data_IF_705252700580
#
_entry.id   IF_705252700580
#
_cell.length_a   1.000
_cell.length_b   1.000
_cell.length_c   1.000
_cell.angle_alpha   90.00
_cell.angle_beta   90.00
_cell.angle_gamma   90.00
#
_symmetry.space_group_name_H-M   'P 1'
#
loop_
_entity.id
_entity.type
_entity.pdbx_description
1 polymer ?
#
# COMPACT_ATOMS: atom_id res chain seq x y z
N UNK A 1 10.85 28.43 3.24
CA UNK A 1 11.24 29.85 4.18
C UNK A 1 9.84 30.44 4.24
N UNK A 2 8.88 30.79 3.70
CA UNK A 2 7.55 31.32 3.42
C UNK A 2 6.56 31.02 4.24
N UNK A 3 6.94 29.86 5.31
CA UNK A 3 5.65 29.57 6.26
C UNK A 3 5.90 30.02 8.13
N UNK A 4 7.28 30.20 8.08
CA UNK A 4 7.53 31.05 9.39
C UNK A 4 7.08 32.79 9.67
N UNK A 5 6.59 33.12 8.92
CA UNK A 5 5.94 34.63 9.02
C UNK A 5 4.82 34.72 9.44
N UNK A 6 3.66 33.64 9.31
CA UNK A 6 2.37 33.32 9.57
C UNK A 6 2.38 32.95 10.87
N UNK A 7 2.67 32.59 11.46
CA UNK A 7 2.41 32.04 13.11
C UNK A 7 1.98 30.48 13.41
N UNK A 8 1.73 29.86 12.28
CA UNK A 8 1.38 28.47 12.48
C UNK A 8 2.34 27.69 12.56
N UNK A 9 1.71 27.20 13.75
CA UNK A 9 2.71 25.96 14.72
C UNK A 9 3.07 24.81 13.62
N UNK A 10 4.56 24.63 13.35
CA UNK A 10 5.27 23.52 13.19
C UNK A 10 4.55 22.07 12.66
N UNK A 11 3.70 22.19 13.45
CA UNK A 11 3.36 20.82 13.49
C UNK A 11 2.38 20.64 12.12
N UNK A 12 1.39 21.80 12.13
CA UNK A 12 0.38 22.11 11.17
C UNK A 12 0.98 21.57 10.04
N UNK A 13 2.70 22.25 9.73
CA UNK A 13 2.79 22.17 8.07
C UNK A 13 3.58 21.35 7.94
N UNK A 14 4.39 20.34 9.07
CA UNK A 14 4.73 19.02 8.55
C UNK A 14 3.78 18.11 8.46
N UNK A 15 2.88 18.18 9.33
CA UNK A 15 1.65 16.78 9.07
C UNK A 15 0.70 17.57 7.46
N UNK A 16 0.70 18.66 7.05
CA UNK A 16 -0.29 18.94 6.19
C UNK A 16 0.20 18.91 4.63
N UNK A 17 1.58 19.16 4.87
CA UNK A 17 2.38 19.82 3.36
C UNK A 17 3.49 18.59 3.17
N UNK A 18 4.47 18.06 4.33
CA UNK A 18 5.36 17.17 4.31
C UNK A 18 4.58 15.56 3.89
N UNK A 19 3.48 15.37 5.02
CA UNK A 19 2.74 14.12 4.73
C UNK A 19 2.02 13.74 3.34
N UNK A 20 1.64 15.05 2.71
CA UNK A 20 0.57 14.44 1.05
C UNK A 20 2.03 14.56 0.59
N UNK A 21 3.03 15.07 0.42
CA UNK A 21 4.09 14.88 -0.27
C UNK A 21 5.01 14.19 -0.45
N UNK A 22 5.21 13.13 1.05
CA UNK A 22 6.00 11.99 1.63
C UNK A 22 5.23 10.71 0.90
N UNK A 23 3.58 10.80 1.08
CA UNK A 23 2.99 9.97 0.27
C UNK A 23 2.83 9.47 -1.21
N UNK A 24 3.09 10.35 -1.97
CA UNK A 24 3.43 9.91 -3.35
C UNK A 24 5.07 9.22 -3.37
N UNK A 25 5.96 9.63 -2.62
CA UNK A 25 7.26 8.55 -2.77
C UNK A 25 6.82 7.21 -1.74
N UNK A 26 6.22 7.52 -0.97
CA UNK A 26 6.14 5.93 -0.53
C UNK A 26 4.85 5.05 -0.71
N UNK A 27 3.95 5.72 -1.80
CA UNK A 27 3.06 4.90 -2.95
C UNK A 27 4.02 4.30 -3.37
N UNK A 28 5.15 4.97 -4.28
CA UNK A 28 5.46 4.08 -5.54
C UNK A 28 7.17 3.61 -4.88
N UNK A 29 7.36 3.87 -3.53
CA UNK A 29 8.30 2.52 -2.90
C UNK A 29 7.67 1.84 -2.60
N UNK A 30 6.77 1.20 -1.79
CA UNK A 30 5.64 0.60 -1.54
C UNK A 30 5.29 -0.40 -2.89
N UNK A 31 4.83 -0.09 -3.70
CA UNK A 31 4.47 -0.86 -4.85
C UNK A 31 6.46 -1.73 -5.75
N UNK A 32 7.25 -0.80 -6.03
CA UNK A 32 8.82 -1.36 -5.98
C UNK A 32 8.73 -2.59 -4.93
N UNK A 33 9.01 -2.24 -3.60
CA UNK A 33 9.18 -3.33 -2.48
C UNK A 33 8.00 -4.36 -2.74
N UNK A 34 6.92 -3.98 -3.26
CA UNK A 34 6.33 -5.11 -3.22
C UNK A 34 6.07 -6.44 -4.12
N UNK A 35 6.62 -5.55 -5.00
CA UNK A 35 6.90 -6.77 -6.47
C UNK A 35 8.32 -7.06 -6.26
N UNK A 36 8.95 -6.84 -5.72
CA UNK A 36 10.58 -7.42 -5.20
C UNK A 36 10.15 -8.54 -4.20
N UNK A 37 9.22 -8.27 -2.91
CA UNK A 37 8.64 -8.90 -1.94
C UNK A 37 8.01 -10.74 -2.52
N UNK A 38 6.91 -10.01 -3.63
CA UNK A 38 5.85 -11.01 -4.24
C UNK A 38 7.12 -11.92 -4.99
N UNK A 39 8.50 -11.39 -5.86
CA UNK A 39 9.22 -12.53 -6.37
C UNK A 39 9.75 -13.08 -5.06
N UNK A 40 10.41 -12.92 -4.60
CA UNK A 40 10.97 -13.51 -3.11
C UNK A 40 10.19 -14.50 -2.58
N UNK A 41 9.04 -14.46 -2.51
CA UNK A 41 8.12 -15.27 -1.81
C UNK A 41 7.29 -16.43 -2.48
N UNK A 42 7.42 -16.30 -3.86
CA UNK A 42 7.26 -17.26 -5.02
C UNK A 42 8.45 -17.56 -4.82
N UNK A 43 9.77 -17.79 -5.05
CA UNK A 43 10.74 -18.26 -5.00
C UNK A 43 10.90 -19.29 -3.96
N UNK A 44 10.32 -19.00 -2.92
CA UNK A 44 10.42 -19.18 -1.06
C UNK A 44 9.15 -20.77 -1.23
N UNK A 45 8.31 -19.97 -1.88
CA UNK A 45 6.93 -20.86 -1.85
C UNK A 45 7.08 -22.15 -2.90
N UNK A 46 8.04 -21.53 -3.93
CA UNK A 46 8.35 -22.98 -4.84
C UNK A 46 9.34 -23.85 -4.41
N UNK A 47 10.57 -23.33 -3.85
CA UNK A 47 11.75 -23.95 -3.26
C UNK A 47 11.12 -24.89 -1.95
N UNK A 48 10.15 -24.79 -1.08
CA UNK A 48 9.98 -25.45 -0.09
C UNK A 48 9.11 -25.99 -0.51
N UNK A 49 8.26 -26.13 -1.55
CA UNK A 49 6.91 -26.49 -1.66
C UNK A 49 6.06 -26.02 -0.56
N UNK A 50 5.76 -24.88 -0.16
CA UNK A 50 4.76 -24.30 0.44
C UNK A 50 3.89 -23.77 -0.11
N UNK A 51 2.32 -24.52 0.49
CA UNK A 51 1.25 -24.18 -0.70
C UNK A 51 0.99 -22.35 0.04
N UNK A 52 1.26 -21.78 -0.77
CA UNK A 52 1.27 -19.83 -1.10
C UNK A 52 0.35 -19.71 -2.12
N UNK A 53 0.20 -18.60 -2.43
CA UNK A 53 -0.75 -17.84 -3.14
C UNK A 53 -0.23 -17.62 -4.35
N UNK A 54 0.98 -17.09 -4.10
CA UNK A 54 2.13 -16.43 -5.12
C UNK A 54 2.19 -17.03 -6.19
N UNK A 55 2.75 -18.84 -5.75
CA UNK A 55 2.67 -19.57 -6.56
C UNK A 55 1.66 -20.44 -7.25
N UNK A 56 0.51 -20.41 -6.36
CA UNK A 56 -0.70 -20.37 -6.97
C UNK A 56 -1.32 -19.66 -8.43
N UNK A 57 -0.75 -18.31 -8.27
CA UNK A 57 -1.05 -17.49 -9.19
C UNK A 57 -0.37 -17.49 -10.65
N UNK A 58 1.04 -17.73 -10.44
CA UNK A 58 1.89 -18.44 -11.17
C UNK A 58 1.53 -19.87 -12.07
N UNK A 59 0.99 -20.91 -11.09
CA UNK A 59 0.51 -21.92 -11.70
C UNK A 59 -0.98 -21.97 -12.36
N UNK A 60 -1.64 -21.01 -11.86
CA UNK A 60 -2.72 -20.61 -12.84
C UNK A 60 -2.74 -20.04 -13.90
N UNK A 61 -1.56 -19.10 -13.88
CA UNK A 61 -1.19 -18.59 -15.21
C UNK A 61 -0.48 -19.40 -16.50
N UNK A 62 -0.08 -20.45 -15.91
CA UNK A 62 0.87 -21.39 -16.86
C UNK A 62 -0.91 -22.25 -17.11
N UNK A 63 -1.48 -22.98 -16.65
CA UNK A 63 -3.08 -23.73 -16.53
C UNK A 63 -4.06 -23.29 -17.27
N UNK A 64 -3.27 -21.65 -17.67
CA UNK A 64 -4.61 -20.57 -18.02
C UNK A 64 -5.99 -21.00 -17.32
N UNK A 65 -5.49 -21.39 -15.90
CA UNK A 65 -7.20 -20.93 -15.18
C UNK A 65 -7.36 -20.05 -14.71
N UNK A 66 -8.38 -19.15 -15.73
CA UNK A 66 -8.88 -17.90 -15.45
C UNK A 66 -9.93 -17.61 -14.38
N UNK A 67 -10.40 -18.21 -13.73
CA UNK A 67 -11.60 -18.43 -12.42
C UNK A 67 -10.57 -18.22 -11.40
N UNK A 68 -9.37 -19.05 -10.92
CA UNK A 68 -8.69 -18.53 -9.89
C UNK A 68 -7.84 -17.81 -10.07
N UNK A 69 -7.24 -17.33 -11.20
CA UNK A 69 -6.61 -15.90 -11.59
C UNK A 69 -7.54 -14.86 -10.70
N UNK A 70 -8.98 -14.64 -11.53
CA UNK A 70 -9.54 -14.03 -11.11
C UNK A 70 -10.07 -14.07 -9.76
N UNK A 71 -10.29 -14.11 -9.00
CA UNK A 71 -10.28 -14.69 -7.61
C UNK A 71 -9.08 -14.27 -6.60
N UNK A 72 -8.15 -14.55 -7.24
CA UNK A 72 -6.72 -14.02 -6.19
C UNK A 72 -6.48 -12.60 -6.86
N UNK A 73 -6.23 -12.39 -7.83
CA UNK A 73 -6.59 -10.79 -8.07
C UNK A 73 -7.43 -9.75 -6.91
N UNK A 74 -9.10 -10.45 -6.94
CA UNK A 74 -10.09 -10.08 -6.62
C UNK A 74 -9.48 -9.78 -4.82
N UNK A 75 -9.20 -11.27 -4.27
CA UNK A 75 -8.42 -11.01 -2.90
C UNK A 75 -7.73 -10.33 -3.02
N UNK A 76 -6.67 -10.08 -3.76
CA UNK A 76 -4.99 -9.03 -3.40
C UNK A 76 -5.81 -7.24 -3.51
N UNK A 77 -6.73 -7.29 -4.58
CA UNK A 77 -7.15 -6.16 -4.75
C UNK A 77 -7.92 -5.80 -3.28
N UNK A 78 -8.74 -6.61 -2.71
CA UNK A 78 -9.54 -6.19 -1.69
C UNK A 78 -9.00 -6.12 -0.13
N UNK A 79 -7.71 -7.07 -0.61
CA UNK A 79 -6.73 -6.61 0.88
C UNK A 79 -5.89 -5.30 0.44
N UNK A 80 -6.08 -4.57 -0.38
CA UNK A 80 -4.70 -3.34 -0.95
C UNK A 80 -6.28 -2.63 -0.21
N UNK A 81 -6.69 -2.41 -0.87
CA UNK A 81 -8.31 -1.25 -0.94
C UNK A 81 -8.42 -1.56 0.78
N UNK A 82 -8.65 -2.57 1.52
CA UNK A 82 -8.43 -1.89 3.17
C UNK A 82 -7.28 -1.76 3.95
N UNK A 83 -6.09 -2.31 3.06
CA UNK A 83 -4.78 -1.61 4.02
C UNK A 83 -5.19 0.16 3.65
N UNK A 84 -5.72 0.89 2.52
CA UNK A 84 -5.39 2.03 1.86
C UNK A 84 -6.27 2.54 2.68
N UNK A 85 -7.76 1.62 3.26
CA UNK A 85 -8.78 2.58 4.01
C UNK A 85 -8.70 2.37 5.20
N UNK A 86 -7.55 1.46 5.97
CA UNK A 86 -6.68 1.64 7.09
C UNK A 86 -6.27 2.68 7.47
N UNK A 87 -5.28 2.82 6.17
CA UNK A 87 -3.83 4.29 6.26
C UNK A 87 -4.86 5.38 6.34
N UNK A 88 -6.31 5.54 5.35
CA UNK A 88 -6.71 7.18 5.20
C UNK A 88 -7.55 7.19 6.31
N UNK A 89 -7.79 6.21 7.76
CA UNK A 89 -8.81 6.46 8.55
C UNK A 89 -7.34 6.67 9.55
N UNK A 90 -6.18 5.88 9.63
CA UNK A 90 -5.10 6.53 10.78
C UNK A 90 -4.96 8.02 10.13
N UNK A 91 -4.34 8.65 8.75
CA UNK A 91 -4.67 9.69 8.58
C UNK A 91 -5.44 10.94 9.01
N UNK A 92 -7.13 10.90 9.17
CA UNK A 92 -8.12 11.15 9.73
C UNK A 92 -7.99 11.27 11.16
N UNK A 93 -7.91 10.09 11.82
CA UNK A 93 -7.50 10.44 13.02
C UNK A 93 -5.98 10.65 13.78
N UNK A 94 -5.19 11.08 13.27
CA UNK A 94 -4.00 11.55 13.35
C UNK A 94 -4.06 12.97 13.19
N UNK A 95 -5.02 13.72 12.48
CA UNK A 95 -5.16 14.44 11.54
C UNK A 95 -6.29 15.22 12.06
N UNK A 96 -6.78 15.67 13.66
CA UNK A 96 -7.58 16.78 14.14
C UNK A 96 -8.17 17.98 13.45
N UNK A 97 -7.58 18.57 12.48
CA UNK A 97 -7.98 19.77 12.17
C UNK A 97 -8.78 19.72 11.16
N UNK A 98 -9.70 18.13 10.06
CA UNK A 98 -9.89 18.17 9.10
C UNK A 98 -11.48 18.90 9.67
N UNK A 99 -11.66 19.17 10.83
CA UNK A 99 -13.35 19.38 11.43
C UNK A 99 -13.33 20.96 11.42
N UNK A 100 -12.54 21.90 10.96
CA UNK A 100 -13.26 23.44 11.28
C UNK A 100 -12.04 24.13 9.96
N UNK A 101 -13.04 24.09 8.70
CA UNK A 101 -13.29 25.68 8.05
C UNK A 101 -14.30 24.96 6.98
#
# INVERSE_FOLDING_TARGET
>A
RTARAKGVPERGVIWKHALRNALIPVVTMIGLEFGFLLGGSIVVETVFAWPGLGRLLIDSVSFRDYPVIQAEILLFSTEFVLINLVVDVLYAVVNPEIRLR
#
